data_IF_529597581810
#
_entry.id   IF_529597581810
#
_cell.length_a   1.000
_cell.length_b   1.000
_cell.length_c   1.000
_cell.angle_alpha   90.00
_cell.angle_beta   90.00
_cell.angle_gamma   90.00
#
_symmetry.space_group_name_H-M   'P 1'
#
loop_
_entity.id
_entity.type
_entity.pdbx_description
1 polymer ?
#
# COMPACT_ATOMS: atom_id res chain seq x y z
N UNK A 1 0.19 -7.17 -1.06
CA UNK A 1 0.50 -8.36 -2.29
C UNK A 1 -0.65 -9.23 -3.26
N UNK A 2 -0.21 -9.14 -4.43
CA UNK A 2 -1.13 -9.28 -5.63
C UNK A 2 -1.21 -10.90 -6.21
N UNK A 3 -0.65 -11.32 -5.38
CA UNK A 3 -0.61 -12.98 -5.50
C UNK A 3 0.24 -13.97 -4.23
N UNK A 4 -0.16 -15.46 -4.06
CA UNK A 4 0.61 -15.85 -3.03
C UNK A 4 1.16 -17.00 -3.99
N UNK A 5 2.19 -17.43 -3.91
CA UNK A 5 2.64 -19.18 -4.71
C UNK A 5 3.74 -19.97 -3.74
N UNK A 6 3.97 -21.15 -3.84
CA UNK A 6 5.34 -21.48 -3.44
C UNK A 6 6.45 -21.22 -3.37
N UNK A 7 7.31 -21.39 -2.66
CA UNK A 7 8.84 -21.12 -3.22
C UNK A 7 9.47 -21.13 -4.36
N UNK A 8 8.94 -22.51 -4.37
CA UNK A 8 9.79 -22.91 -5.84
C UNK A 8 9.18 -22.58 -6.78
N UNK A 9 8.26 -21.99 -7.23
CA UNK A 9 7.16 -21.01 -8.03
C UNK A 9 7.59 -19.60 -8.14
N UNK A 10 8.49 -19.32 -6.80
CA UNK A 10 7.95 -17.51 -6.71
C UNK A 10 9.12 -16.66 -8.23
N UNK A 11 9.74 -17.20 -8.69
CA UNK A 11 10.51 -16.78 -9.73
C UNK A 11 9.74 -16.64 -11.16
N UNK A 12 9.14 -18.24 -10.97
CA UNK A 12 8.27 -17.98 -12.24
C UNK A 12 7.16 -17.15 -12.29
N UNK A 13 6.49 -17.53 -11.67
CA UNK A 13 4.89 -16.93 -11.01
C UNK A 13 5.30 -15.45 -11.18
N UNK A 14 6.20 -14.91 -10.89
CA UNK A 14 7.07 -13.28 -10.81
C UNK A 14 7.29 -12.68 -12.19
N UNK A 15 7.93 -14.12 -13.14
CA UNK A 15 7.94 -13.80 -14.39
C UNK A 15 7.09 -13.79 -15.57
N UNK A 16 5.85 -14.58 -15.08
CA UNK A 16 5.03 -14.93 -16.20
C UNK A 16 3.72 -13.82 -15.95
N UNK A 17 3.67 -12.90 -14.93
CA UNK A 17 2.97 -12.01 -14.26
C UNK A 17 3.42 -10.75 -15.11
N UNK A 18 4.75 -10.40 -14.88
CA UNK A 18 5.80 -9.69 -16.00
C UNK A 18 5.42 -9.90 -17.30
N UNK A 19 5.22 -10.80 -18.00
CA UNK A 19 5.19 -10.91 -18.75
C UNK A 19 3.56 -10.79 -19.49
N UNK A 20 2.39 -11.05 -18.44
CA UNK A 20 1.30 -10.43 -18.71
C UNK A 20 1.10 -9.20 -19.08
N UNK A 21 1.34 -8.54 -17.77
CA UNK A 21 1.77 -6.95 -17.99
C UNK A 21 2.76 -6.11 -19.48
N UNK A 22 3.26 -6.90 -20.02
CA UNK A 22 4.17 -6.59 -21.29
C UNK A 22 3.55 -6.59 -22.56
N UNK A 23 2.44 -7.93 -22.45
CA UNK A 23 1.81 -8.75 -23.47
C UNK A 23 0.31 -7.26 -23.47
N UNK A 24 0.20 -6.91 -22.14
CA UNK A 24 -1.18 -5.81 -22.17
C UNK A 24 -2.41 -6.37 -21.52
N UNK A 25 -2.30 -7.89 -20.84
CA UNK A 25 -3.47 -8.67 -20.27
C UNK A 25 -2.97 -7.98 -18.90
N UNK A 26 -2.50 -7.40 -18.35
CA UNK A 26 -2.40 -6.57 -17.27
C UNK A 26 -2.32 -4.82 -17.49
N UNK A 27 -3.20 -4.33 -16.87
CA UNK A 27 -2.53 -3.02 -17.24
C UNK A 27 -1.53 -2.35 -15.98
N UNK A 28 -0.63 -2.42 -15.89
CA UNK A 28 0.04 -2.52 -15.07
C UNK A 28 0.42 -0.93 -14.51
N UNK A 29 0.10 0.24 -15.53
CA UNK A 29 -0.04 1.58 -15.26
C UNK A 29 -1.02 2.11 -14.99
N UNK A 30 -2.34 2.15 -15.06
CA UNK A 30 -3.16 1.99 -14.29
C UNK A 30 -3.28 1.29 -12.82
N UNK A 31 -2.83 0.83 -12.60
CA UNK A 31 -1.87 0.12 -11.24
C UNK A 31 -1.26 1.11 -10.52
N UNK A 32 -0.26 1.38 -10.97
CA UNK A 32 0.75 2.74 -10.58
C UNK A 32 0.02 3.70 -10.01
N UNK A 33 -0.93 4.20 -10.98
CA UNK A 33 -1.40 5.19 -11.20
C UNK A 33 -2.22 5.85 -9.53
N UNK A 34 -2.76 5.47 -8.80
CA UNK A 34 -2.82 5.62 -8.17
C UNK A 34 -2.12 5.62 -6.52
N UNK A 35 -0.89 5.79 -7.13
CA UNK A 35 0.01 6.38 -5.80
C UNK A 35 0.85 7.15 -6.50
N UNK A 36 0.62 7.84 -7.77
CA UNK A 36 1.09 8.88 -8.20
C UNK A 36 -0.26 9.89 -7.94
N UNK A 37 -1.10 9.94 -7.69
CA UNK A 37 -2.38 10.79 -7.57
C UNK A 37 -2.33 10.87 -6.09
N UNK A 38 -3.03 12.40 -5.75
CA UNK A 38 -3.05 12.41 -4.14
C UNK A 38 -4.37 11.47 -3.78
N UNK A 39 -4.18 10.72 -2.53
CA UNK A 39 -5.49 9.89 -1.55
C UNK A 39 -6.47 10.58 -2.19
N UNK A 40 -7.42 9.37 -2.39
CA UNK A 40 -9.13 9.76 -3.16
C UNK A 40 -9.58 9.66 -1.75
N UNK A 41 -9.44 10.57 -0.67
CA UNK A 41 -10.20 10.59 0.93
C UNK A 41 -10.79 11.84 0.42
N UNK A 42 -12.07 12.08 0.90
CA UNK A 42 -12.54 13.41 1.35
C UNK A 42 -11.79 13.77 2.56
N UNK A 43 -12.12 15.29 3.23
CA UNK A 43 -11.91 16.04 3.97
C UNK A 43 -11.91 15.27 4.95
N UNK A 44 -13.41 14.59 5.44
CA UNK A 44 -13.70 13.95 6.49
C UNK A 44 -13.45 12.90 6.95
N UNK A 45 -13.27 12.13 5.66
CA UNK A 45 -12.39 10.89 5.90
C UNK A 45 -11.19 10.96 6.06
N UNK A 46 -10.11 11.65 5.79
CA UNK A 46 -9.05 11.89 6.02
C UNK A 46 -9.15 12.38 7.42
N UNK A 47 -9.46 13.66 8.32
CA UNK A 47 -9.54 13.82 9.36
C UNK A 47 -10.24 12.24 10.24
N UNK A 48 -10.90 11.94 10.04
CA UNK A 48 -11.37 10.39 10.70
C UNK A 48 -10.10 9.45 10.97
N UNK A 49 -9.52 9.35 9.83
CA UNK A 49 -8.99 7.95 9.72
C UNK A 49 -7.39 8.36 10.43
N UNK A 50 -7.13 9.45 10.04
CA UNK A 50 -5.87 10.06 10.76
C UNK A 50 -5.87 10.31 12.15
N UNK A 51 -7.11 11.30 12.71
CA UNK A 51 -7.50 10.93 13.94
C UNK A 51 -6.96 9.95 14.85
N UNK A 52 -8.24 8.98 14.64
CA UNK A 52 -8.37 7.58 14.81
C UNK A 52 -6.93 6.54 14.99
N UNK A 53 -5.91 6.61 13.52
CA UNK A 53 -4.64 5.91 13.81
C UNK A 53 -4.07 6.77 14.88
N UNK A 54 -3.64 8.44 14.42
CA UNK A 54 -3.46 9.20 16.06
C UNK A 54 -3.42 8.64 17.34
N UNK A 55 -4.90 8.11 18.12
CA UNK A 55 -4.97 7.60 18.67
C UNK A 55 -4.59 6.58 19.46
N UNK A 56 -4.57 5.38 18.25
CA UNK A 56 -3.56 4.11 18.74
C UNK A 56 -2.51 4.25 18.76
N UNK A 57 -1.79 4.98 18.38
CA UNK A 57 -0.46 4.86 18.11
C UNK A 57 0.02 5.83 19.69
N UNK A 58 -0.70 6.53 20.17
CA UNK A 58 -0.26 7.64 21.53
C UNK A 58 -0.45 5.98 22.38
N UNK A 59 -1.40 5.60 22.31
CA UNK A 59 -1.80 4.75 23.43
C UNK A 59 -0.54 3.83 23.49
N UNK A 60 0.00 2.95 22.73
CA UNK A 60 0.98 2.54 22.55
C UNK A 60 2.40 2.28 22.55
N UNK A 61 3.06 3.90 21.89
CA UNK A 61 4.37 4.22 21.48
C UNK A 61 4.59 4.91 22.40
N UNK A 62 3.85 6.15 22.98
CA UNK A 62 4.40 7.14 23.72
C UNK A 62 5.00 8.28 23.06
N UNK A 63 5.96 8.66 23.75
CA UNK A 63 6.65 9.82 23.40
C UNK A 63 7.91 9.85 22.71
N UNK A 64 8.42 8.96 23.00
CA UNK A 64 9.36 8.76 23.03
C UNK A 64 10.02 7.82 21.67
N UNK A 65 9.31 7.57 20.85
CA UNK A 65 9.32 6.57 19.31
C UNK A 65 8.47 7.71 18.60
N UNK A 66 9.21 8.57 17.77
CA UNK A 66 9.22 9.79 16.70
C UNK A 66 8.50 9.09 15.40
N UNK A 67 8.90 7.68 14.60
CA UNK A 67 8.52 7.32 13.66
C UNK A 67 7.20 6.92 13.56
N UNK A 68 6.56 6.22 14.50
CA UNK A 68 5.10 6.23 14.67
C UNK A 68 4.32 7.22 14.56
N UNK A 69 4.52 8.25 15.32
CA UNK A 69 4.20 9.38 15.43
C UNK A 69 4.77 10.98 14.96
N UNK A 70 4.38 10.53 13.26
CA UNK A 70 5.43 11.96 12.83
C UNK A 70 4.21 13.12 13.13
N UNK A 71 5.24 14.19 13.54
CA UNK A 71 4.46 15.22 13.97
C UNK A 71 3.64 15.97 12.78
#
# INVERSE_FOLDING_TARGET
>A
MDGVVKAEKLVEGAKAVLRQAINGDLDWKAKRQPKLEPLKLSKIEATMSFTIAKGMVAQTAGKHYPAPSPQ
#
